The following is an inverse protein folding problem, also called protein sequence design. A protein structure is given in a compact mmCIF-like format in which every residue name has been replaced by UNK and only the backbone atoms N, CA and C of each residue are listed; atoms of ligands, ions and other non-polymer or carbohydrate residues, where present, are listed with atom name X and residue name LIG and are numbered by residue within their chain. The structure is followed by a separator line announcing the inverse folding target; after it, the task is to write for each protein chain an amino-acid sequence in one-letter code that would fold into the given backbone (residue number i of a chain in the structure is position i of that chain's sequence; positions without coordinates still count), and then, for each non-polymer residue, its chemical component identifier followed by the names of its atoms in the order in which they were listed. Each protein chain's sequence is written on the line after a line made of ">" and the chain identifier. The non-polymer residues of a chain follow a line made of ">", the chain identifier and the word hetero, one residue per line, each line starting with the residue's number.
data_IF_270106255516
#
_entry.id   IF_270106255516
#
_cell.length_a   1.000
_cell.length_b   1.000
_cell.length_c   1.000
_cell.angle_alpha   90.00
_cell.angle_beta   90.00
_cell.angle_gamma   90.00
#
_symmetry.space_group_name_H-M   'P 1'
#
loop_
_entity.id
_entity.type
_entity.pdbx_description
1 polymer ?
#
# COMPACT_ATOMS: atom_id res chain seq x y z
N UNK A 1 3.65 -14.01 -39.06
CA UNK A 1 2.12 -14.24 -38.90
C UNK A 1 1.97 -15.27 -38.12
N UNK A 2 1.83 -16.70 -38.57
CA UNK A 2 1.34 -17.71 -37.50
C UNK A 2 2.37 -18.18 -36.27
N UNK A 3 3.85 -18.15 -36.36
CA UNK A 3 4.27 -18.00 -35.05
C UNK A 3 4.37 -17.23 -34.19
N UNK A 4 3.89 -15.74 -34.79
CA UNK A 4 3.86 -14.42 -33.65
C UNK A 4 2.61 -15.09 -32.85
N UNK A 5 1.26 -15.42 -33.56
CA UNK A 5 0.02 -15.88 -32.71
C UNK A 5 0.04 -17.10 -32.14
N UNK A 6 1.02 -17.90 -32.14
CA UNK A 6 1.20 -18.84 -31.41
C UNK A 6 1.99 -18.57 -29.87
N UNK A 7 2.85 -17.45 -30.46
CA UNK A 7 3.42 -16.95 -29.04
C UNK A 7 2.30 -16.05 -28.35
N UNK A 8 1.51 -15.55 -28.94
CA UNK A 8 0.91 -15.04 -27.67
C UNK A 8 -0.60 -15.43 -27.64
N UNK A 9 -0.56 -16.74 -28.26
CA UNK A 9 -1.99 -17.88 -27.53
C UNK A 9 -1.12 -18.28 -26.25
N UNK A 10 0.42 -18.56 -26.01
CA UNK A 10 1.17 -19.36 -25.48
C UNK A 10 0.85 -18.20 -24.10
N UNK A 11 1.25 -17.18 -24.37
CA UNK A 11 1.28 -15.88 -23.32
C UNK A 11 0.20 -15.63 -22.66
N UNK A 12 -1.41 -15.58 -23.19
CA UNK A 12 -2.81 -16.16 -23.01
C UNK A 12 -2.69 -17.17 -21.90
N UNK A 13 -2.34 -18.27 -22.67
CA UNK A 13 -2.00 -19.40 -21.45
C UNK A 13 -1.66 -19.72 -20.48
N UNK A 14 -0.81 -18.61 -20.78
CA UNK A 14 0.59 -18.92 -19.33
C UNK A 14 -0.02 -17.86 -18.09
N UNK A 15 -1.18 -17.04 -18.51
CA UNK A 15 -2.17 -16.07 -17.25
C UNK A 15 -3.31 -17.24 -16.66
N UNK A 16 -3.26 -18.38 -17.20
CA UNK A 16 -4.12 -19.04 -16.50
C UNK A 16 -4.29 -19.67 -15.17
N UNK A 17 -4.68 -19.63 -14.05
CA UNK A 17 -4.73 -19.95 -12.88
C UNK A 17 -4.10 -21.37 -12.37
N UNK A 18 -3.06 -21.48 -11.30
CA UNK A 18 -2.95 -22.29 -10.84
C UNK A 18 -3.85 -23.55 -10.83
N UNK A 19 -4.00 -25.00 -11.69
CA UNK A 19 -4.63 -25.88 -11.05
C UNK A 19 -4.44 -26.50 -9.69
N UNK A 20 -5.49 -25.82 -8.60
CA UNK A 20 -5.48 -26.63 -7.33
C UNK A 20 -5.18 -28.16 -7.09
N UNK A 21 -4.60 -28.92 -6.19
CA UNK A 21 -4.64 -29.95 -5.62
C UNK A 21 -5.60 -30.89 -6.75
N UNK A 22 -5.54 -31.99 -6.50
CA UNK A 22 -6.21 -33.17 -7.36
C UNK A 22 -7.43 -33.99 -6.42
N UNK A 23 -8.29 -33.60 -5.99
CA UNK A 23 -8.92 -33.72 -5.14
C UNK A 23 -10.75 -33.40 -5.37
N UNK A 24 -10.79 -32.71 -6.37
CA UNK A 24 -11.98 -32.58 -6.84
C UNK A 24 -12.19 -32.32 -8.55
N UNK A 25 -11.35 -33.44 -8.85
CA UNK A 25 -11.21 -33.86 -10.39
C UNK A 25 -12.13 -35.14 -10.26
N UNK A 26 -13.63 -34.62 -10.24
CA UNK A 26 -14.71 -35.60 -10.71
C UNK A 26 -15.44 -34.72 -11.76
N UNK A 27 -15.63 -35.83 -12.98
CA UNK A 27 -16.04 -35.40 -14.03
C UNK A 27 -16.07 -34.20 -15.17
N UNK A 28 -15.62 -35.22 -16.56
CA UNK A 28 -15.70 -34.47 -17.60
C UNK A 28 -14.48 -33.11 -17.82
N UNK A 29 -13.42 -33.30 -17.78
CA UNK A 29 -12.68 -32.33 -18.75
C UNK A 29 -12.15 -32.82 -19.93
N UNK A 30 -12.61 -32.59 -21.27
CA UNK A 30 -12.15 -33.13 -22.43
C UNK A 30 -10.77 -32.74 -22.72
N UNK A 31 -9.69 -33.55 -23.40
CA UNK A 31 -8.38 -33.78 -23.65
C UNK A 31 -8.20 -32.23 -24.33
N UNK A 32 -8.83 -31.18 -24.47
CA UNK A 32 -8.25 -30.27 -25.31
C UNK A 32 -8.46 -29.17 -24.75
N UNK A 33 -8.73 -28.80 -23.26
CA UNK A 33 -8.75 -27.92 -22.43
C UNK A 33 -7.26 -26.90 -22.55
N UNK A 34 -6.86 -25.81 -22.61
CA UNK A 34 -5.57 -25.17 -22.67
C UNK A 34 -5.35 -25.08 -20.91
N UNK A 35 -3.71 -25.69 -21.32
CA UNK A 35 -2.90 -26.03 -19.71
C UNK A 35 -2.33 -24.40 -19.37
N UNK A 36 -1.97 -24.54 -18.46
CA UNK A 36 -0.72 -23.50 -17.75
C UNK A 36 0.70 -23.50 -18.58
N UNK A 37 0.98 -22.33 -19.23
CA UNK A 37 2.10 -23.16 -19.47
C UNK A 37 3.12 -21.92 -19.11
N UNK A 38 4.60 -22.41 -18.37
CA UNK A 38 5.62 -21.74 -17.95
C UNK A 38 6.04 -20.63 -18.62
N UNK A 39 6.58 -19.60 -18.00
CA UNK A 39 7.08 -18.15 -18.75
C UNK A 39 8.29 -18.47 -19.26
N UNK A 40 8.82 -19.28 -18.31
CA UNK A 40 10.56 -20.07 -18.82
C UNK A 40 10.68 -21.02 -20.44
N UNK A 41 9.08 -21.48 -20.70
CA UNK A 41 9.16 -22.78 -21.98
C UNK A 41 8.59 -21.55 -23.22
N UNK A 42 8.19 -20.31 -22.82
CA UNK A 42 7.71 -19.38 -24.32
C UNK A 42 9.10 -18.64 -24.52
N UNK A 43 10.13 -18.71 -23.02
CA UNK A 43 11.02 -17.65 -23.36
C UNK A 43 12.17 -18.18 -23.80
N UNK A 44 12.40 -19.63 -23.84
CA UNK A 44 13.10 -20.30 -24.64
C UNK A 44 12.79 -20.97 -25.94
N UNK A 45 11.55 -20.56 -26.21
CA UNK A 45 10.83 -20.88 -27.47
C UNK A 45 11.29 -19.68 -28.31
N UNK A 46 10.98 -18.46 -27.77
CA UNK A 46 10.74 -16.71 -28.25
C UNK A 46 12.07 -16.72 -29.00
N UNK A 47 13.43 -16.96 -27.67
CA UNK A 47 14.38 -16.95 -28.10
C UNK A 47 15.23 -17.82 -29.49
N UNK A 48 14.67 -19.08 -29.39
CA UNK A 48 15.26 -19.63 -30.25
C UNK A 48 14.46 -18.86 -32.09
N UNK A 49 13.21 -18.89 -32.07
CA UNK A 49 12.59 -18.24 -32.97
C UNK A 49 13.21 -16.81 -33.64
N UNK A 50 14.15 -15.59 -32.25
CA UNK A 50 14.49 -14.99 -32.75
C UNK A 50 16.26 -15.10 -33.41
N UNK A 51 16.37 -15.80 -32.87
CA UNK A 51 18.11 -16.31 -33.30
C UNK A 51 18.02 -17.11 -34.71
N UNK A 52 16.59 -17.88 -35.26
CA UNK A 52 16.68 -18.47 -36.27
C UNK A 52 16.29 -16.77 -37.23
N UNK A 53 16.01 -15.93 -37.19
CA UNK A 53 15.19 -14.85 -37.85
C UNK A 53 16.88 -13.92 -38.11
N UNK A 54 17.56 -14.35 -37.23
CA UNK A 54 19.08 -13.27 -37.33
C UNK A 54 20.33 -13.96 -38.14
N UNK A 55 19.81 -15.27 -39.12
CA UNK A 55 20.87 -16.23 -40.03
C UNK A 55 20.52 -15.81 -41.35
N UNK A 56 21.57 -14.96 -42.12
CA UNK A 56 21.63 -14.77 -43.19
C UNK A 56 20.99 -16.15 -44.29
N UNK A 57 19.88 -15.95 -45.23
CA UNK A 57 19.92 -16.95 -45.95
C UNK A 57 18.70 -18.41 -45.65
N UNK A 58 17.89 -18.49 -44.31
CA UNK A 58 16.75 -19.23 -44.48
C UNK A 58 15.57 -18.60 -44.34
N UNK A 59 14.82 -18.67 -45.27
CA UNK A 59 13.84 -17.90 -46.71
C UNK A 59 11.87 -17.91 -45.79
N UNK A 60 12.41 -17.48 -44.29
CA UNK A 60 11.13 -16.73 -43.81
C UNK A 60 11.39 -16.09 -42.64
N UNK A 61 12.00 -14.88 -43.07
CA UNK A 61 11.52 -13.72 -42.03
C UNK A 61 10.36 -13.85 -41.18
N UNK A 62 10.73 -14.11 -40.06
CA UNK A 62 9.21 -14.34 -39.55
C UNK A 62 9.26 -12.44 -38.87
N UNK A 63 8.01 -11.81 -39.18
CA UNK A 63 8.45 -10.72 -38.59
C UNK A 63 7.41 -10.70 -37.09
N UNK A 64 8.34 -10.55 -36.21
CA UNK A 64 7.90 -11.08 -34.18
C UNK A 64 7.61 -9.71 -34.40
N UNK A 65 6.86 -8.94 -33.74
CA UNK A 65 6.83 -7.84 -33.15
C UNK A 65 7.62 -7.92 -31.70
N UNK A 66 8.50 -8.01 -31.27
CA UNK A 66 9.70 -8.51 -30.36
C UNK A 66 9.29 -7.16 -29.42
N UNK A 67 8.79 -6.32 -29.51
CA UNK A 67 8.86 -5.33 -28.16
C UNK A 67 7.96 -5.83 -27.28
N UNK A 68 6.58 -6.11 -27.94
CA UNK A 68 5.33 -6.25 -27.50
C UNK A 68 5.55 -7.75 -26.73
N UNK A 69 6.34 -8.37 -27.43
CA UNK A 69 5.65 -9.97 -26.70
C UNK A 69 6.89 -10.34 -25.70
N UNK A 70 8.64 -9.85 -25.45
CA UNK A 70 8.86 -9.16 -24.60
C UNK A 70 8.61 -8.54 -23.27
N UNK A 71 7.63 -8.20 -23.49
CA UNK A 71 6.78 -7.01 -22.54
C UNK A 71 5.69 -8.14 -21.86
N UNK A 72 4.80 -9.14 -22.78
CA UNK A 72 4.12 -9.52 -22.35
C UNK A 72 4.89 -10.55 -21.74
N UNK A 73 5.73 -11.12 -21.67
CA UNK A 73 6.40 -12.21 -21.33
C UNK A 73 6.87 -12.10 -19.59
N UNK A 74 7.93 -10.94 -19.93
CA UNK A 74 7.93 -10.07 -18.76
C UNK A 74 6.86 -10.20 -17.55
N UNK A 75 5.94 -9.29 -17.81
CA UNK A 75 5.00 -9.66 -16.93
C UNK A 75 4.18 -10.89 -16.56
N UNK A 76 3.94 -11.87 -18.04
CA UNK A 76 3.66 -13.19 -17.60
C UNK A 76 4.74 -13.43 -16.22
N UNK A 77 5.70 -13.56 -16.52
CA UNK A 77 7.07 -14.11 -15.63
C UNK A 77 6.80 -13.39 -13.99
N UNK A 78 6.45 -12.52 -14.02
CA UNK A 78 6.01 -11.61 -13.01
C UNK A 78 5.16 -11.83 -12.06
N UNK A 79 3.69 -12.62 -13.05
CA UNK A 79 2.71 -13.11 -12.73
C UNK A 79 3.01 -14.36 -11.83
N UNK A 80 3.99 -15.09 -12.58
CA UNK A 80 4.02 -16.59 -12.31
C UNK A 80 4.93 -16.90 -11.07
N UNK A 81 5.76 -15.84 -10.64
CA UNK A 81 6.86 -15.32 -9.59
C UNK A 81 8.47 -15.81 -10.29
N UNK A 82 8.30 -15.72 -11.44
CA UNK A 82 9.89 -16.42 -12.15
C UNK A 82 10.72 -14.91 -12.24
N UNK A 83 10.65 -14.65 -11.72
CA UNK A 83 11.88 -13.70 -11.18
C UNK A 83 12.97 -13.51 -12.10
N UNK A 84 13.75 -14.87 -12.40
CA UNK A 84 14.96 -15.09 -13.06
C UNK A 84 14.50 -15.02 -14.52
N UNK A 85 13.39 -15.51 -15.00
CA UNK A 85 12.87 -15.30 -16.57
C UNK A 85 12.42 -14.04 -16.76
N UNK A 86 11.98 -13.41 -15.60
CA UNK A 86 11.51 -11.43 -15.96
C UNK A 86 12.82 -10.66 -16.07
N UNK A 87 13.58 -10.73 -15.27
CA UNK A 87 14.97 -10.01 -15.27
C UNK A 87 15.82 -10.44 -16.63
N UNK A 88 16.11 -11.73 -17.23
CA UNK A 88 16.43 -11.92 -18.37
C UNK A 88 15.78 -11.46 -19.73
N UNK A 89 14.25 -12.04 -19.52
CA UNK A 89 13.45 -10.65 -20.54
C UNK A 89 13.71 -9.05 -20.44
N UNK A 90 13.36 -8.92 -19.02
CA UNK A 90 14.15 -7.08 -19.17
C UNK A 90 15.33 -6.83 -19.62
N UNK A 91 16.43 -7.28 -19.52
CA UNK A 91 17.59 -7.31 -19.82
C UNK A 91 17.48 -7.64 -21.60
N UNK A 92 17.03 -8.73 -22.05
CA UNK A 92 17.22 -8.71 -23.29
C UNK A 92 16.07 -7.67 -24.29
N UNK A 93 15.06 -7.30 -23.63
CA UNK A 93 14.62 -6.33 -24.08
C UNK A 93 15.12 -4.70 -24.36
N UNK A 94 15.64 -4.51 -23.35
CA UNK A 94 16.22 -3.12 -23.08
C UNK A 94 17.84 -3.00 -23.90
N UNK A 95 18.71 -4.48 -24.49
CA UNK A 95 19.71 -4.58 -25.28
C UNK A 95 19.11 -4.52 -27.16
N UNK A 96 18.00 -5.29 -26.99
CA UNK A 96 17.60 -5.37 -28.68
C UNK A 96 16.64 -4.47 -29.22
N UNK A 97 15.86 -3.76 -28.23
CA UNK A 97 14.88 -2.80 -28.31
C UNK A 97 15.29 -1.46 -27.80
N UNK A 98 15.06 -0.59 -29.04
CA UNK A 98 14.96 0.71 -29.00
C UNK A 98 14.39 1.63 -28.86
N UNK A 99 13.17 1.29 -28.63
CA UNK A 99 11.58 1.86 -28.74
C UNK A 99 11.49 2.83 -27.27
N UNK A 100 11.04 3.60 -26.94
CA UNK A 100 10.60 4.78 -26.05
C UNK A 100 9.27 5.16 -26.41
N UNK A 101 8.16 4.15 -25.99
CA UNK A 101 6.92 4.03 -25.91
C UNK A 101 6.34 3.16 -24.66
N UNK A 102 4.95 2.91 -24.67
CA UNK A 102 4.56 2.50 -23.98
C UNK A 102 5.36 0.94 -23.59
N UNK A 103 5.70 0.57 -24.63
CA UNK A 103 6.57 -1.18 -24.26
C UNK A 103 7.62 -0.67 -23.10
N UNK A 104 8.21 -0.17 -23.36
CA UNK A 104 9.68 0.85 -21.93
C UNK A 104 9.02 0.94 -21.32
N UNK A 105 8.10 1.72 -20.79
CA UNK A 105 7.45 1.76 -19.94
C UNK A 105 7.15 0.80 -19.24
N UNK A 106 6.36 -0.53 -19.78
CA UNK A 106 6.20 -1.62 -19.10
C UNK A 106 6.81 -2.45 -18.41
N UNK A 107 8.53 -2.26 -19.65
CA UNK A 107 9.49 -3.04 -19.37
C UNK A 107 10.28 -2.41 -17.69
N UNK A 108 10.53 -1.04 -17.46
CA UNK A 108 11.05 -0.49 -17.13
C UNK A 108 10.32 -0.66 -15.78
N UNK A 109 8.56 -0.83 -15.38
CA UNK A 109 7.79 -0.74 -14.03
C UNK A 109 7.96 -2.88 -13.74
N UNK A 110 8.41 -3.72 -15.01
CA UNK A 110 8.75 -4.78 -14.29
C UNK A 110 10.22 -5.26 -14.06
N UNK A 111 10.86 -4.32 -14.21
CA UNK A 111 12.33 -3.98 -14.19
C UNK A 111 12.53 -3.99 -12.86
N UNK A 112 11.85 -2.57 -11.86
CA UNK A 112 11.11 -2.11 -10.89
C UNK A 112 10.96 -3.79 -9.65
N UNK A 113 9.90 -4.48 -10.43
CA UNK A 113 9.47 -5.78 -9.39
C UNK A 113 10.81 -6.12 -9.19
N UNK A 114 11.69 -6.91 -10.44
CA UNK A 114 12.49 -7.76 -10.09
C UNK A 114 13.81 -7.12 -9.38
N UNK A 115 13.87 -5.80 -9.56
CA UNK A 115 15.15 -5.21 -8.25
C UNK A 115 14.33 -5.33 -6.84
N UNK A 116 13.01 -4.90 -6.78
CA UNK A 116 12.61 -5.03 -5.60
C UNK A 116 12.34 -6.15 -4.66
N UNK A 117 12.74 -7.40 -5.63
CA UNK A 117 12.31 -8.78 -5.38
C UNK A 117 14.27 -9.38 -4.86
N UNK A 118 14.95 -8.31 -5.79
CA UNK A 118 16.42 -8.86 -5.28
C UNK A 118 16.58 -8.15 -4.20
N UNK A 119 16.07 -7.20 -3.82
CA UNK A 119 16.08 -6.59 -2.39
C UNK A 119 15.80 -6.90 -0.69
N UNK A 120 14.62 -7.94 -1.04
CA UNK A 120 13.86 -8.14 -0.25
C UNK A 120 14.82 -9.11 1.15
N UNK A 121 15.90 -9.66 0.28
CA UNK A 121 16.75 -10.14 1.79
C UNK A 121 18.05 -9.81 1.63
N UNK A 122 17.89 -8.27 1.42
CA UNK A 122 19.21 -7.49 1.81
C UNK A 122 18.91 -6.94 3.25
N UNK A 123 19.58 -6.12 3.94
CA UNK A 123 19.58 -5.39 4.94
C UNK A 123 20.02 -4.10 4.92
N UNK A 124 20.08 -3.06 5.76
CA UNK A 124 20.76 -1.98 6.13
C UNK A 124 20.88 -0.85 4.54
N UNK A 125 21.87 -0.54 4.74
CA UNK A 125 22.41 0.62 3.35
C UNK A 125 22.01 -0.04 1.94
N UNK A 126 22.70 -2.08 2.16
CA UNK A 126 22.18 -2.30 0.71
C UNK A 126 20.96 -2.30 0.61
N UNK A 127 19.85 -2.86 1.34
CA UNK A 127 18.64 -3.03 0.95
C UNK A 127 18.05 -1.60 0.49
N UNK A 128 18.15 -0.20 1.40
CA UNK A 128 17.59 0.99 0.88
C UNK A 128 18.26 1.53 -0.23
N UNK A 129 19.37 1.24 -1.08
CA UNK A 129 20.62 1.06 -2.23
C UNK A 129 19.27 0.52 -3.25
N UNK A 130 19.28 -0.19 -3.20
CA UNK A 130 18.36 -1.64 -4.06
C UNK A 130 16.74 -0.83 -4.28
N UNK A 131 16.29 -1.04 -2.98
CA UNK A 131 14.78 -0.07 -3.12
C UNK A 131 14.84 1.25 -3.96
N UNK A 132 15.62 2.10 -3.42
CA UNK A 132 15.76 3.25 -4.16
C UNK A 132 16.01 3.24 -6.25
N UNK A 133 17.14 2.60 -6.10
CA UNK A 133 17.14 1.95 -7.29
C UNK A 133 15.80 1.55 -8.50
N UNK A 134 15.41 0.27 -7.88
CA UNK A 134 14.08 -0.01 -8.25
C UNK A 134 12.98 1.08 -8.23
N UNK A 135 12.93 1.93 -7.50
CA UNK A 135 12.12 3.22 -7.67
C UNK A 135 12.41 4.02 -8.57
N UNK A 136 13.65 4.35 -9.19
CA UNK A 136 14.43 5.10 -10.11
C UNK A 136 13.91 4.70 -11.37
N UNK A 137 13.73 3.46 -11.42
CA UNK A 137 12.98 2.73 -12.64
C UNK A 137 11.51 3.25 -13.24
N UNK A 138 11.16 2.95 -12.23
CA UNK A 138 9.26 3.76 -12.43
C UNK A 138 9.69 5.16 -12.79
N UNK A 139 10.36 5.61 -11.82
CA UNK A 139 10.53 7.50 -11.79
C UNK A 139 10.80 7.94 -13.61
N UNK A 140 11.82 6.86 -14.18
CA UNK A 140 11.61 7.02 -15.83
C UNK A 140 10.20 6.36 -16.66
N UNK A 141 9.10 6.12 -15.94
CA UNK A 141 8.41 6.50 -16.82
C UNK A 141 7.56 7.59 -16.86
N UNK A 142 7.82 8.49 -15.58
CA UNK A 142 6.87 8.77 -15.92
C UNK A 142 6.73 10.32 -17.15
N UNK A 143 8.02 11.01 -17.59
CA UNK A 143 8.30 11.70 -18.34
C UNK A 143 7.70 11.36 -19.68
N UNK A 144 8.18 9.96 -19.94
CA UNK A 144 7.59 8.99 -21.46
C UNK A 144 5.57 9.24 -21.27
N UNK A 145 5.19 9.09 -19.80
CA UNK A 145 3.65 8.71 -19.24
C UNK A 145 2.92 10.18 -19.62
N UNK A 146 3.74 11.25 -19.19
CA UNK A 146 2.98 12.23 -18.95
C UNK A 146 3.18 13.33 -19.82
N UNK A 147 3.99 12.71 -21.29
CA UNK A 147 4.47 13.46 -22.55
C UNK A 147 2.41 14.13 -22.79
N UNK A 148 2.53 15.43 -23.31
CA UNK A 148 1.48 15.47 -23.43
C UNK A 148 0.82 15.38 -24.78
N UNK A 149 1.82 15.14 -25.56
CA UNK A 149 1.33 14.35 -27.39
C UNK A 149 0.81 13.15 -27.54
N UNK A 150 1.02 12.37 -26.07
CA UNK A 150 0.74 10.76 -25.62
C UNK A 150 -0.58 10.73 -25.27
N UNK A 151 -1.23 12.06 -24.43
CA UNK A 151 -2.00 12.06 -23.45
C UNK A 151 -3.46 11.91 -24.69
N UNK A 152 -4.74 11.28 -24.41
CA UNK A 152 -4.70 10.56 -23.04
C UNK A 152 -4.50 8.97 -23.12
N UNK A 153 -3.89 8.36 -23.92
CA UNK A 153 -3.62 7.40 -24.40
C UNK A 153 -2.37 6.84 -23.44
N UNK A 154 -1.59 7.53 -22.89
CA UNK A 154 -0.23 7.28 -21.91
C UNK A 154 -0.63 7.00 -20.60
N UNK A 155 -2.02 7.72 -20.22
CA UNK A 155 -2.57 8.27 -19.03
C UNK A 155 -2.40 6.72 -17.68
N UNK A 156 -3.06 6.05 -18.29
CA UNK A 156 -2.66 4.77 -17.81
C UNK A 156 -1.58 4.07 -17.11
N UNK A 157 -0.42 4.21 -17.69
CA UNK A 157 0.94 4.00 -17.55
C UNK A 157 1.36 5.10 -16.16
N UNK A 158 0.55 5.80 -15.68
CA UNK A 158 0.89 6.85 -14.61
C UNK A 158 -0.09 5.97 -13.61
N UNK A 159 -0.90 5.45 -13.38
CA UNK A 159 -1.75 5.07 -12.53
C UNK A 159 -0.70 3.61 -12.50
N UNK A 160 0.10 2.84 -13.60
CA UNK A 160 0.34 1.63 -13.40
C UNK A 160 1.70 1.83 -12.39
N UNK A 161 2.43 2.82 -12.48
CA UNK A 161 3.42 3.70 -12.05
C UNK A 161 3.43 3.48 -11.07
N UNK A 162 2.43 4.12 -10.70
CA UNK A 162 1.88 4.84 -9.14
C UNK A 162 1.95 3.31 -7.87
N UNK A 163 0.65 2.23 -8.51
CA UNK A 163 0.77 1.19 -7.99
C UNK A 163 1.71 0.30 -8.01
N UNK A 164 2.88 0.22 -9.11
CA UNK A 164 4.46 -0.39 -8.73
C UNK A 164 5.30 0.14 -7.68
N UNK A 165 4.86 1.82 -7.72
CA UNK A 165 5.44 2.15 -6.83
C UNK A 165 5.50 2.13 -5.58
N UNK A 166 4.06 2.19 -4.80
CA UNK A 166 3.48 1.65 -3.75
C UNK A 166 4.05 0.29 -3.45
N UNK A 167 3.98 -0.51 -4.29
CA UNK A 167 4.33 -2.06 -3.45
C UNK A 167 6.16 -1.85 -3.55
N UNK A 168 6.78 -1.34 -4.47
CA UNK A 168 8.47 -1.36 -4.16
C UNK A 168 8.67 -0.56 -2.75
N UNK A 169 8.17 0.38 -2.68
CA UNK A 169 8.66 1.70 -1.86
C UNK A 169 7.98 1.17 -0.17
N UNK A 170 6.96 0.34 -0.01
CA UNK A 170 6.34 -0.13 1.14
C UNK A 170 7.66 -0.97 1.81
N UNK A 171 8.71 -1.23 1.09
CA UNK A 171 10.41 -1.95 1.99
C UNK A 171 10.72 -0.80 2.89
N UNK A 172 10.39 0.41 2.21
CA UNK A 172 11.29 1.57 3.41
C UNK A 172 10.15 2.42 3.94
N UNK A 173 8.53 2.22 3.82
CA UNK A 173 7.50 2.70 4.82
C UNK A 173 7.74 2.42 6.59
N UNK A 174 9.01 2.93 7.09
CA UNK A 174 9.30 2.25 8.11
C UNK A 174 10.25 3.56 8.49
N UNK A 175 10.01 3.91 9.91
CA UNK A 175 10.53 4.83 10.84
C UNK A 175 12.35 5.09 10.41
N UNK A 176 12.52 6.17 10.35
CA UNK A 176 14.01 6.64 9.57
C UNK A 176 14.27 6.10 8.29
N UNK A 177 13.58 5.76 7.49
CA UNK A 177 13.56 5.63 6.03
C UNK A 177 12.62 5.99 4.99
N UNK A 178 11.39 6.27 5.86
CA UNK A 178 10.38 7.12 4.85
C UNK A 178 10.52 8.40 4.21
N UNK A 179 11.98 8.89 4.63
CA UNK A 179 11.72 10.50 4.66
C UNK A 179 13.01 10.10 2.88
N UNK A 180 13.75 9.02 3.03
CA UNK A 180 14.09 9.18 1.48
C UNK A 180 12.85 8.79 0.14
N UNK A 181 11.91 8.45 0.89
CA UNK A 181 10.73 8.51 -0.38
C UNK A 181 10.10 9.79 -0.66
N UNK A 182 10.15 10.96 0.31
CA UNK A 182 9.93 12.37 -0.43
C UNK A 182 9.50 12.65 -1.94
N UNK A 183 10.87 12.37 -2.03
CA UNK A 183 10.73 13.22 -3.45
C UNK A 183 10.29 12.18 -4.49
N UNK A 184 10.14 10.68 -4.79
CA UNK A 184 9.63 9.93 -5.39
C UNK A 184 8.35 10.19 -5.02
N UNK A 185 7.60 10.39 -3.89
CA UNK A 185 6.27 9.99 -3.63
C UNK A 185 5.78 11.36 -4.29
N UNK A 186 6.43 12.49 -4.09
CA UNK A 186 5.90 14.25 -4.84
C UNK A 186 5.80 13.64 -5.82
N UNK A 187 7.12 13.57 -7.32
CA UNK A 187 7.06 13.27 -8.36
C UNK A 187 5.43 12.16 -8.81
N UNK A 188 5.26 11.49 -7.99
CA UNK A 188 4.22 10.06 -8.56
C UNK A 188 2.94 10.96 -8.47
N UNK A 189 2.70 11.71 -7.08
CA UNK A 189 1.97 12.51 -6.91
C UNK A 189 0.93 13.59 -7.87
N UNK A 190 2.13 14.01 -8.26
CA UNK A 190 2.48 15.29 -9.29
C UNK A 190 1.74 14.96 -10.55
N UNK A 191 2.30 13.88 -11.39
CA UNK A 191 2.32 13.03 -12.24
C UNK A 191 0.55 12.79 -12.07
N UNK A 192 -0.12 12.27 -11.49
CA UNK A 192 -1.64 11.16 -11.32
C UNK A 192 -2.30 12.70 -11.28
N UNK A 193 -1.87 14.05 -10.50
CA UNK A 193 -2.57 15.30 -10.49
C UNK A 193 -2.76 15.40 -12.20
N UNK A 194 -1.91 15.52 -12.88
CA UNK A 194 -1.02 16.09 -14.26
C UNK A 194 -1.90 15.61 -15.08
N UNK A 195 -2.39 14.16 -15.06
CA UNK A 195 -2.93 13.39 -15.87
C UNK A 195 -4.61 13.37 -15.45
N UNK A 196 -5.18 13.90 -14.25
CA UNK A 196 -6.63 13.98 -13.73
C UNK A 196 -6.92 12.91 -12.97
N UNK A 197 -5.98 12.24 -12.23
CA UNK A 197 -6.12 10.60 -11.66
C UNK A 197 -8.09 10.67 -10.75
N UNK A 198 -8.53 10.00 -11.12
CA UNK A 198 -10.29 9.33 -11.03
C UNK A 198 -10.21 9.09 -9.54
N UNK A 199 -9.14 8.44 -9.01
CA UNK A 199 -9.07 7.52 -8.26
C UNK A 199 -8.91 8.34 -6.61
N UNK A 200 -9.40 9.17 -6.57
CA UNK A 200 -9.26 10.16 -5.19
C UNK A 200 -9.08 9.17 -3.75
N UNK A 201 -9.40 8.37 -3.91
CA UNK A 201 -8.95 7.11 -2.73
C UNK A 201 -7.77 6.90 -2.68
N UNK A 202 -7.18 6.41 -4.03
CA UNK A 202 -5.62 6.39 -4.23
C UNK A 202 -4.59 7.67 -4.08
N UNK A 203 -5.36 8.36 -4.36
CA UNK A 203 -4.37 10.21 -4.71
C UNK A 203 -4.30 10.23 -2.95
N UNK A 204 -5.30 9.91 -2.36
CA UNK A 204 -5.13 10.47 -0.74
C UNK A 204 -4.27 9.38 0.20
N UNK A 205 -4.46 7.85 -0.20
CA UNK A 205 -3.38 6.67 0.40
C UNK A 205 -1.70 7.58 0.04
N UNK A 206 -1.55 7.99 -1.07
CA UNK A 206 -0.07 8.04 -1.50
C UNK A 206 0.62 9.34 -0.90
N UNK A 207 -0.70 10.46 -0.59
CA UNK A 207 -0.43 11.91 -0.06
C UNK A 207 -0.41 11.81 1.40
N UNK A 208 -1.06 10.35 2.14
CA UNK A 208 -0.99 9.95 3.63
C UNK A 208 0.19 9.57 3.86
N UNK A 209 0.72 8.86 2.70
CA UNK A 209 1.99 8.31 3.31
C UNK A 209 3.38 9.48 2.86
N UNK A 210 2.76 10.07 1.90
CA UNK A 210 3.86 11.59 1.72
C UNK A 210 4.15 12.47 3.03
N UNK A 211 2.93 12.74 3.45
CA UNK A 211 2.75 13.33 4.88
C UNK A 211 3.51 12.62 6.18
N UNK A 212 3.85 11.20 5.99
CA UNK A 212 4.60 10.24 7.01
C UNK A 212 5.99 10.47 6.51
N UNK A 213 6.41 10.43 5.14
CA UNK A 213 7.73 11.20 4.73
C UNK A 213 7.86 12.07 4.73
N UNK A 214 7.55 13.36 5.13
CA UNK A 214 7.30 14.65 5.15
C UNK A 214 7.70 14.59 6.95
N UNK A 215 7.12 14.26 7.79
CA UNK A 215 7.69 14.17 9.01
C UNK A 215 8.84 13.56 9.49
N UNK A 216 8.67 12.49 9.21
CA UNK A 216 10.44 11.22 9.15
C UNK A 216 11.47 12.36 8.54
N UNK A 217 11.19 13.37 7.71
CA UNK A 217 11.96 14.03 7.25
C UNK A 217 12.11 15.40 7.73
N UNK A 218 11.49 15.44 9.10
CA UNK A 218 11.59 16.68 9.83
C UNK A 218 10.61 18.03 8.51
N UNK A 219 9.92 17.97 8.23
CA UNK A 219 9.48 18.96 7.38
C UNK A 219 7.98 19.00 7.66
N UNK A 220 8.20 19.46 8.55
CA UNK A 220 6.79 19.57 9.54
C UNK A 220 5.86 20.51 8.89
N UNK A 221 5.97 21.62 8.08
CA UNK A 221 5.62 23.01 7.47
C UNK A 221 4.28 22.19 6.15
N UNK A 222 5.58 21.32 5.70
CA UNK A 222 5.18 20.82 3.86
C UNK A 222 4.14 19.72 4.47
N UNK A 223 4.55 18.73 5.56
CA UNK A 223 2.84 17.57 6.46
C UNK A 223 1.98 18.83 6.45
N UNK A 224 2.02 19.03 7.86
CA UNK A 224 1.27 20.54 7.97
C UNK A 224 -0.43 20.64 6.95
N UNK A 225 0.48 21.53 6.08
CA UNK A 225 0.01 21.60 4.45
C UNK A 225 -0.51 20.61 3.46
N UNK A 226 0.13 19.53 3.60
CA UNK A 226 -0.26 18.43 2.88
C UNK A 226 -1.58 17.69 3.17
N UNK A 227 -1.59 17.51 4.52
CA UNK A 227 -2.66 16.78 5.53
C UNK A 227 -3.97 17.93 5.48
N UNK A 228 -3.55 19.01 5.58
CA UNK A 228 -5.10 19.86 6.05
C UNK A 228 -5.49 20.24 4.01
N UNK A 229 -4.40 19.61 3.26
CA UNK A 229 -5.08 19.71 1.37
C UNK A 229 -5.91 18.49 1.81
N UNK A 230 -5.44 17.09 2.18
CA UNK A 230 -6.05 16.30 2.19
C UNK A 230 -7.09 16.31 2.68
N UNK A 231 -7.64 16.27 4.35
CA UNK A 231 -8.36 16.22 4.97
C UNK A 231 -9.82 17.40 4.36
N UNK A 232 -9.52 18.79 4.08
CA UNK A 232 -10.06 19.78 4.24
C UNK A 232 -10.68 20.20 2.78
N UNK A 233 -9.62 20.24 1.82
CA UNK A 233 -9.68 20.36 0.23
C UNK A 233 -10.04 19.38 -0.29
N UNK A 234 -10.36 17.73 0.02
CA UNK A 234 -10.01 17.01 -0.81
C UNK A 234 -11.36 15.66 -0.06
N UNK A 235 -10.79 15.81 0.99
CA UNK A 235 -12.01 14.22 1.78
C UNK A 235 -13.42 15.31 2.12
N UNK A 236 -13.30 16.13 2.92
CA UNK A 236 -14.15 16.59 3.68
C UNK A 236 -15.04 17.33 2.81
N UNK A 237 -15.19 17.78 1.91
CA UNK A 237 -16.40 18.00 0.67
C UNK A 237 -16.60 16.94 -0.01
N UNK A 238 -16.72 15.78 0.08
CA UNK A 238 -17.21 14.38 -0.54
C UNK A 238 -18.21 14.04 0.53
N UNK A 239 -18.02 14.13 1.92
CA UNK A 239 -19.08 14.07 2.96
C UNK A 239 -20.49 14.62 2.88
N UNK A 240 -20.67 15.69 2.00
CA UNK A 240 -22.28 15.89 1.51
C UNK A 240 -22.72 15.27 0.54
N UNK A 241 -21.95 14.17 -0.19
CA UNK A 241 -22.43 13.60 -1.23
C UNK A 241 -22.53 11.94 -0.65
N UNK A 242 -23.93 11.95 -0.68
CA UNK A 242 -24.55 10.52 -0.04
C UNK A 242 -23.60 9.13 -0.14
N UNK A 243 -23.15 9.09 -1.94
CA UNK A 243 -22.30 8.39 -2.10
C UNK A 243 -21.22 8.11 -1.33
N UNK A 244 -20.53 8.67 -1.22
CA UNK A 244 -19.27 8.72 -0.61
C UNK A 244 -19.51 8.24 1.32
N UNK A 245 -20.34 9.18 1.65
CA UNK A 245 -21.20 8.85 3.26
C UNK A 245 -21.42 7.97 2.96
N UNK A 246 -21.81 6.87 2.38
CA UNK A 246 -22.47 5.80 2.72
C UNK A 246 -21.32 4.66 2.40
N UNK A 247 -20.04 5.28 1.69
CA UNK A 247 -19.21 4.09 1.44
C UNK A 247 -18.06 3.41 2.41
N UNK A 248 -18.11 2.36 3.22
CA UNK A 248 -17.29 1.90 4.07
C UNK A 248 -15.66 2.17 3.52
N UNK A 249 -14.69 1.84 2.27
CA UNK A 249 -13.73 2.28 2.13
C UNK A 249 -13.21 3.81 2.29
N UNK A 250 -14.13 4.34 1.91
CA UNK A 250 -13.89 5.78 1.98
C UNK A 250 -14.05 6.86 3.99
N UNK A 251 -15.07 5.83 4.63
CA UNK A 251 -14.99 6.28 5.77
C UNK A 251 -13.63 5.61 6.53
N UNK A 252 -13.44 4.95 6.51
CA UNK A 252 -12.20 4.06 6.88
C UNK A 252 -11.12 5.11 6.56
N UNK A 253 -10.51 5.50 5.04
CA UNK A 253 -9.57 6.51 4.73
C UNK A 253 -9.73 7.75 5.00
N UNK A 254 -11.01 8.74 5.50
CA UNK A 254 -11.21 9.74 5.91
C UNK A 254 -10.77 9.73 7.91
N UNK A 255 -11.33 8.52 8.59
CA UNK A 255 -10.67 8.44 9.89
C UNK A 255 -9.46 8.37 9.60
N UNK A 256 -8.67 7.70 8.68
CA UNK A 256 -7.24 7.43 8.73
C UNK A 256 -6.71 8.76 8.66
N UNK A 257 -7.04 9.34 7.71
CA UNK A 257 -6.56 10.76 7.16
C UNK A 257 -6.76 12.07 8.26
N UNK A 258 -7.99 11.72 9.25
CA UNK A 258 -7.97 12.89 10.64
C UNK A 258 -6.92 12.12 11.75
N UNK A 259 -6.72 10.98 11.59
CA UNK A 259 -5.53 10.61 12.77
C UNK A 259 -4.31 11.13 12.34
N UNK A 260 -4.05 11.18 11.02
CA UNK A 260 -3.08 11.76 10.67
C UNK A 260 -2.56 13.33 10.60
N UNK A 261 -3.79 13.99 10.64
CA UNK A 261 -4.18 15.29 10.57
C UNK A 261 -4.04 15.80 12.33
N UNK A 262 -4.61 14.82 13.32
CA UNK A 262 -4.40 14.97 14.77
C UNK A 262 -3.31 15.12 15.18
N UNK A 263 -2.33 13.61 14.64
CA UNK A 263 -0.87 13.55 14.93
C UNK A 263 0.05 14.45 14.40
N UNK A 264 -0.09 15.31 13.32
CA UNK A 264 0.31 16.76 12.78
C UNK A 264 0.16 17.69 13.19
N UNK A 265 -1.02 17.75 13.73
CA UNK A 265 -1.41 19.39 14.50
C UNK A 265 -0.69 18.56 16.25
N UNK A 266 -0.59 17.57 16.92
CA UNK A 266 0.39 17.59 18.05
C UNK A 266 1.76 17.67 18.43
N UNK A 267 2.67 17.84 16.98
CA UNK A 267 4.07 17.80 17.04
C UNK A 267 4.40 19.14 17.80
N UNK A 268 5.18 19.47 18.32
CA UNK A 268 6.10 20.13 19.26
C UNK A 268 6.27 21.61 17.65
N UNK A 269 5.55 22.02 16.95
CA UNK A 269 6.51 23.04 15.59
C UNK A 269 5.25 23.72 15.55
N UNK A 270 5.92 25.10 15.56
CA UNK A 270 4.57 26.01 14.97
C UNK A 270 4.10 25.86 13.65
N UNK A 271 4.11 25.35 12.80
CA UNK A 271 3.61 25.21 11.73
C UNK A 271 2.31 23.93 11.70
N UNK A 272 2.83 23.21 12.77
CA UNK A 272 1.95 21.90 13.08
C UNK A 272 0.82 22.71 14.06
N UNK A 273 1.07 23.47 14.72
CA UNK A 273 0.28 24.21 15.95
C UNK A 273 -0.74 24.70 15.19
N UNK A 274 -0.92 25.17 14.02
CA UNK A 274 -1.79 25.71 13.35
C UNK A 274 -2.54 25.28 12.81
N UNK A 275 -2.98 24.28 12.75
CA UNK A 275 -3.56 23.15 11.77
C UNK A 275 -4.64 22.54 13.45
N UNK A 276 -4.40 22.69 14.54
CA UNK A 276 -5.16 22.61 15.75
C UNK A 276 -6.51 22.45 15.46
N UNK A 277 -6.90 23.78 15.56
CA UNK A 277 -8.14 25.19 14.84
C UNK A 277 -8.99 23.94 13.62
N UNK A 278 -8.45 22.93 12.58
CA UNK A 278 -8.73 22.58 11.82
C UNK A 278 -9.23 21.20 11.95
N UNK A 279 -8.23 20.71 13.47
CA UNK A 279 -8.60 19.27 13.63
C UNK A 279 -9.69 19.45 14.40
N UNK A 280 -10.12 19.76 15.17
CA UNK A 280 -11.20 20.47 16.35
C UNK A 280 -12.26 20.96 15.68
N UNK A 281 -12.42 21.35 14.39
CA UNK A 281 -13.63 21.38 13.45
C UNK A 281 -13.70 19.94 13.19
N UNK A 282 -12.87 19.51 12.31
CA UNK A 282 -13.46 18.01 11.33
C UNK A 282 -13.66 17.01 12.49
N UNK A 283 -12.70 16.69 13.58
CA UNK A 283 -13.84 15.79 14.29
C UNK A 283 -14.87 16.23 15.15
N UNK A 284 -16.25 15.58 14.63
CA UNK A 284 -17.29 15.74 15.18
C UNK A 284 -17.47 15.80 16.64
N UNK A 285 -17.83 17.14 16.98
CA UNK A 285 -18.55 18.04 18.13
C UNK A 285 -19.02 16.65 18.90
N UNK A 286 -18.50 16.06 20.18
CA UNK A 286 -19.64 14.75 20.90
C UNK A 286 -18.96 13.45 20.15
N UNK A 287 -18.39 13.15 19.85
CA UNK A 287 -17.50 12.03 18.92
C UNK A 287 -16.81 11.25 19.80
N UNK A 288 -17.32 10.50 20.89
CA UNK A 288 -16.23 9.79 22.38
C UNK A 288 -15.14 9.35 21.16
N UNK A 289 -15.20 8.61 20.10
CA UNK A 289 -14.01 8.46 19.01
C UNK A 289 -12.96 9.53 18.59
N UNK A 290 -13.30 10.38 18.34
CA UNK A 290 -12.69 11.57 17.81
C UNK A 290 -12.16 11.73 19.13
N UNK A 291 -12.32 12.64 20.43
CA UNK A 291 -11.98 12.42 21.48
C UNK A 291 -10.52 11.62 21.92
N UNK A 292 -11.07 10.42 22.11
CA UNK A 292 -10.24 9.11 22.24
C UNK A 292 -8.29 9.30 21.34
N UNK A 293 -9.18 9.44 19.90
CA UNK A 293 -8.12 10.04 19.60
C UNK A 293 -6.89 10.86 19.23
N UNK A 294 -7.57 11.90 19.35
CA UNK A 294 -6.79 13.28 19.62
C UNK A 294 -6.09 12.54 21.18
N UNK A 295 -6.65 11.86 22.39
CA UNK A 295 -5.94 11.26 23.72
C UNK A 295 -4.90 10.34 23.35
N UNK A 296 -4.52 9.08 22.43
CA UNK A 296 -3.88 8.36 22.00
C UNK A 296 -2.84 9.10 21.36
N UNK A 297 -3.14 9.99 20.61
CA UNK A 297 -2.22 11.03 19.94
C UNK A 297 -1.13 11.96 20.85
N UNK A 298 -2.24 12.31 21.83
CA UNK A 298 -1.00 13.07 22.62
C UNK A 298 0.08 11.95 23.63
N UNK A 299 -0.56 11.00 23.40
CA UNK A 299 0.15 9.94 24.15
C UNK A 299 1.40 9.46 22.97
N UNK A 300 1.31 9.62 22.12
CA UNK A 300 2.12 9.22 21.05
C UNK A 300 3.50 10.15 20.84
N UNK A 301 2.86 11.38 20.88
CA UNK A 301 3.78 12.84 21.04
C UNK A 301 4.48 13.19 21.88
N UNK A 302 3.98 13.43 22.95
CA UNK A 302 4.30 13.92 24.55
C UNK A 302 5.44 13.36 25.27
N UNK A 303 5.52 11.78 25.05
CA UNK A 303 5.47 10.94 26.00
C UNK A 303 4.20 10.86 27.04
N UNK A 304 4.05 9.54 26.94
CA UNK A 304 2.89 8.58 28.01
C UNK A 304 3.16 9.11 29.58
N UNK A 305 2.33 10.09 30.07
CA UNK A 305 2.06 9.69 31.60
C UNK A 305 0.87 8.66 32.18
N UNK A 306 1.20 8.25 33.30
CA UNK A 306 0.07 7.29 33.55
C UNK A 306 -1.17 7.77 33.90
N UNK A 307 -1.42 8.97 34.21
CA UNK A 307 -2.66 9.14 34.28
C UNK A 307 -3.20 9.53 32.81
N UNK A 308 -2.69 10.01 31.35
CA UNK A 308 -3.13 9.72 30.57
C UNK A 308 -3.83 8.49 29.96
N UNK A 309 -2.89 7.25 30.29
CA UNK A 309 -3.15 6.37 30.06
C UNK A 309 -4.29 5.73 31.11
N UNK A 310 -4.65 6.30 31.73
CA UNK A 310 -5.74 6.02 32.50
C UNK A 310 -6.94 6.15 31.85
N UNK A 311 -7.01 7.66 31.73
CA UNK A 311 -8.31 8.58 31.28
C UNK A 311 -8.32 8.07 29.78
N UNK A 312 -7.19 7.25 28.85
CA UNK A 312 -7.80 7.39 27.09
C UNK A 312 -7.99 5.76 27.76
N UNK A 313 -8.01 4.97 28.68
CA UNK A 313 -8.87 2.73 28.90
C UNK A 313 -9.65 3.52 29.24
N UNK A 314 -9.67 4.07 30.42
CA UNK A 314 -11.33 4.48 30.96
C UNK A 314 -12.36 5.09 30.11
N UNK A 315 -11.97 5.64 29.21
CA UNK A 315 -13.06 6.55 28.20
C UNK A 315 -12.86 5.25 26.87
N UNK A 316 -11.90 4.80 26.26
CA UNK A 316 -12.20 3.53 25.42
C UNK A 316 -13.22 2.78 25.79
N UNK A 317 -12.82 2.08 26.84
CA UNK A 317 -14.01 0.63 27.67
C UNK A 317 -15.00 1.19 27.98
N UNK A 318 -14.84 2.09 28.86
CA UNK A 318 -16.02 2.67 29.81
C UNK A 318 -16.21 2.41 31.31
N UNK A 319 -14.90 2.13 31.73
CA UNK A 319 -14.55 1.51 33.26
C UNK A 319 -14.33 2.69 33.72
N UNK A 320 -15.21 3.23 33.96
CA UNK A 320 -14.58 5.02 35.11
C UNK A 320 -13.68 4.49 36.45
N UNK A 321 -13.37 3.42 36.77
CA UNK A 321 -12.71 3.25 37.98
C UNK A 321 -11.87 2.24 37.82
N UNK A 322 -11.17 2.35 36.48
CA UNK A 322 -9.53 2.05 36.24
C UNK A 322 -8.85 3.20 36.63
N UNK A 323 -7.75 2.65 37.26
CA UNK A 323 -6.62 3.19 37.30
C UNK A 323 -4.96 2.33 37.02
N UNK A 324 -4.33 2.80 36.73
CA UNK A 324 -2.98 2.09 36.45
C UNK A 324 -2.12 1.47 37.55
N UNK A 325 -2.11 2.32 38.23
CA UNK A 325 -1.57 2.01 39.56
C UNK A 325 -1.88 1.01 40.38
N UNK A 326 -3.53 0.93 40.49
CA UNK A 326 -4.37 0.14 41.96
C UNK A 326 -5.02 -0.95 41.52
N UNK A 327 -5.72 -0.68 40.03
CA UNK A 327 -6.37 -2.04 38.82
C UNK A 327 -5.86 -3.13 39.23
N UNK A 328 -6.67 -4.20 39.57
CA UNK A 328 -5.70 -5.81 39.36
C UNK A 328 -6.43 -6.32 37.49
N UNK A 329 -5.77 -7.50 37.57
CA UNK A 329 -6.25 -8.14 36.10
C UNK A 329 -8.07 -9.19 36.27
N UNK A 330 -8.06 -9.26 37.61
CA UNK A 330 -9.01 -9.90 38.22
C UNK A 330 -10.47 -8.53 38.03
N UNK A 331 -10.19 -7.31 38.51
CA UNK A 331 -11.08 -6.44 38.54
C UNK A 331 -11.70 -6.37 36.86
N UNK A 332 -10.51 -5.89 35.94
CA UNK A 332 -10.68 -6.07 34.59
C UNK A 332 -11.61 -6.81 33.87
N UNK A 333 -11.18 -8.11 34.54
CA UNK A 333 -11.55 -9.63 33.66
C UNK A 333 -13.47 -9.44 34.37
N UNK A 334 -13.44 -8.97 35.55
CA UNK A 334 -14.51 -9.12 35.86
C UNK A 334 -15.35 -7.77 35.53
N UNK A 335 -15.06 -6.76 35.36
CA UNK A 335 -15.79 -5.71 34.34
C UNK A 335 -16.44 -6.07 32.75
N UNK A 336 -15.08 -6.43 32.25
CA UNK A 336 -15.68 -7.24 30.95
C UNK A 336 -16.77 -8.23 30.59
N UNK A 337 -16.48 -9.36 31.66
CA UNK A 337 -17.43 -10.31 31.71
C UNK A 337 -18.86 -10.20 32.39
N UNK A 338 -19.11 -8.90 32.45
CA UNK A 338 -20.23 -8.31 33.50
C UNK A 338 -20.67 -7.18 32.20
N UNK A 339 -20.02 -7.05 31.38
CA UNK A 339 -20.69 -5.97 29.99
C UNK A 339 -21.49 -7.03 29.25
N UNK A 340 -22.26 -6.20 29.12
CA UNK A 340 -23.71 -6.81 27.97
C UNK A 340 -23.05 -6.31 26.26
N UNK A 341 -24.04 -7.29 25.41
CA UNK A 341 -23.40 -7.23 23.68
C UNK A 341 -23.33 -5.82 23.13
N UNK A 342 -24.12 -4.75 24.07
CA UNK A 342 -24.23 -2.99 23.19
C UNK A 342 -22.92 -2.30 23.52
N UNK A 343 -22.95 -3.23 25.45
CA UNK A 343 -21.60 -2.11 25.53
C UNK A 343 -20.25 -2.56 25.15
N UNK A 344 -20.59 -4.24 24.55
CA UNK A 344 -18.91 -4.03 23.97
C UNK A 344 -18.92 -3.81 22.58
N UNK A 345 -19.37 -3.25 21.55
CA UNK A 345 -20.11 -2.81 20.64
C UNK A 345 -19.49 -1.41 21.03
N UNK A 346 -19.64 -0.88 21.70
CA UNK A 346 -19.20 0.20 22.29
C UNK A 346 -18.01 0.82 22.63
N UNK A 347 -17.12 -0.69 23.03
CA UNK A 347 -15.73 -0.06 23.20
C UNK A 347 -14.98 0.02 22.08
N UNK A 348 -13.88 0.75 22.11
CA UNK A 348 -13.12 1.51 21.02
C UNK A 348 -12.19 0.86 20.92
N UNK A 349 -11.98 -0.75 20.33
CA UNK A 349 -11.03 -1.44 19.96
C UNK A 349 -9.69 -1.38 19.86
N UNK A 350 -9.48 -0.31 18.50
CA UNK A 350 -8.66 0.04 17.78
C UNK A 350 -7.58 1.12 19.01
N UNK A 351 -8.43 1.32 19.30
CA UNK A 351 -7.73 2.52 20.45
C UNK A 351 -6.82 1.92 20.83
N UNK A 352 -7.42 0.84 21.83
CA UNK A 352 -7.07 0.17 23.12
C UNK A 352 -5.64 -0.96 22.31
N UNK A 353 -6.01 -1.60 21.09
CA UNK A 353 -4.50 -1.75 20.50
C UNK A 353 -3.59 -1.06 20.29
N UNK A 354 -3.75 0.36 19.92
CA UNK A 354 -3.20 1.34 19.80
C UNK A 354 -2.19 1.65 20.69
N UNK A 355 -2.67 1.70 21.87
CA UNK A 355 -2.75 2.22 23.37
C UNK A 355 -1.58 1.34 23.63
N UNK A 356 -2.04 -0.14 23.67
CA UNK A 356 -0.65 -1.15 23.73
C UNK A 356 0.15 -1.29 23.35
N UNK A 357 0.02 -0.66 22.03
CA UNK A 357 1.30 -1.33 21.05
C UNK A 357 2.12 -0.23 21.52
N UNK A 358 1.78 1.21 21.82
CA UNK A 358 2.72 2.56 22.50
C UNK A 358 3.44 1.91 23.73
N UNK A 359 2.19 0.91 24.55
CA UNK A 359 3.06 1.16 26.08
C UNK A 359 3.57 -0.01 25.91
N UNK A 360 4.00 -0.62 25.10
CA UNK A 360 5.17 -1.85 24.52
C UNK A 360 6.19 -0.78 24.39
N UNK A 361 6.41 -0.26 23.60
CA UNK A 361 7.45 0.70 22.96
C UNK A 361 8.07 1.80 24.26
N UNK A 362 6.99 2.49 24.80
CA UNK A 362 7.90 2.75 26.15
C UNK A 362 7.85 1.87 27.27
N UNK A 363 7.81 0.91 27.53
CA UNK A 363 8.04 0.05 28.29
C UNK A 363 7.01 -0.17 29.57
N UNK A 364 5.57 0.60 29.55
CA UNK A 364 4.51 0.73 30.19
C UNK A 364 3.81 -0.39 30.28
N UNK A 365 4.58 -1.68 30.93
CA UNK A 365 3.62 -3.16 30.78
C UNK A 365 2.85 -3.66 31.33
N UNK A 366 2.42 -2.93 32.33
CA UNK A 366 0.84 -2.81 33.21
C UNK A 366 -0.18 -2.32 31.99
N UNK A 367 0.25 -1.41 31.37
CA UNK A 367 -0.64 -0.55 30.24
C UNK A 367 -1.15 -1.73 29.54
N UNK A 368 0.01 -2.45 28.92
CA UNK A 368 -0.15 -3.09 27.96
C UNK A 368 -0.97 -4.58 28.24
N UNK A 369 -0.31 -4.73 29.39
CA UNK A 369 -1.19 -6.12 29.85
C UNK A 369 -2.22 -6.23 29.93
N UNK A 370 -2.99 -4.76 30.23
CA UNK A 370 -4.65 -4.83 30.13
C UNK A 370 -5.33 -4.71 29.28
N UNK A 371 -4.44 -3.86 27.95
CA UNK A 371 -4.80 -4.07 26.61
C UNK A 371 -4.97 -5.37 26.04
N UNK A 372 -4.42 -6.16 26.52
CA UNK A 372 -4.24 -7.54 26.08
C UNK A 372 -5.58 -7.95 26.94
N UNK A 373 -5.50 -8.07 27.49
CA UNK A 373 -6.72 -8.51 28.67
C UNK A 373 -8.41 -8.33 28.08
N UNK A 374 -7.93 -7.01 27.65
CA UNK A 374 -9.66 -6.66 27.01
C UNK A 374 -9.82 -7.58 25.42
N UNK A 375 -8.43 -7.57 24.43
CA UNK A 375 -8.74 -7.83 23.76
C UNK A 375 -9.18 -9.67 23.75
N UNK A 376 -8.25 -10.62 24.76
CA UNK A 376 -8.47 -11.96 24.67
C UNK A 376 -10.07 -12.20 25.22
N UNK A 377 -10.71 -11.15 26.04
CA UNK A 377 -12.27 -11.21 26.95
C UNK A 377 -12.77 -11.34 25.85
N UNK A 378 -12.88 -10.36 24.52
CA UNK A 378 -13.55 -10.31 23.74
C UNK A 378 -13.52 -11.32 22.53
N UNK A 379 -12.58 -11.99 22.63
CA UNK A 379 -12.56 -13.13 21.49
C UNK A 379 -13.03 -14.23 22.13
N UNK A 380 -12.76 -14.56 23.57
CA UNK A 380 -13.43 -15.34 24.01
C UNK A 380 -15.58 -15.33 24.40
N UNK A 381 -15.78 -14.36 24.40
CA UNK A 381 -17.31 -14.05 24.28
C UNK A 381 -17.77 -14.11 22.63
N UNK A 382 -17.25 -14.69 22.26
CA UNK A 382 -17.47 -14.99 20.77
C UNK A 382 -18.71 -14.19 20.05
N UNK A 383 -18.12 -12.70 19.77
CA UNK A 383 -18.60 -11.29 19.64
C UNK A 383 -18.10 -11.02 18.09
N UNK A 384 -16.74 -11.84 17.43
CA UNK A 384 -16.38 -11.43 16.31
C UNK A 384 -16.86 -11.83 15.01
N UNK A 385 -17.85 -10.93 14.79
CA UNK A 385 -18.43 -11.03 12.97
C UNK A 385 -17.97 -9.91 12.62
N UNK A 386 -17.65 -10.11 11.78
CA UNK A 386 -16.60 -9.29 10.07
C UNK A 386 -15.87 -8.53 10.27
N UNK A 387 -14.55 -8.96 9.89
CA UNK A 387 -13.37 -8.34 9.42
C UNK A 387 -13.89 -8.89 8.02
#
# INVERSE_FOLDING_TARGET
>A
MAIDRELRLLLEYARLPEATTPETATSALSTDAPKRVAALTIYTRLRSVHRQTLLPGVGTRSDVHLPELLTLLAEVALYQKDFGTAADTVQWFLSDCTVKNQFYCRIQLARAYCASQDALNDVGATKLRKVLNAVHFILLVLPIACDPRKRPYYDFLVYNASVTYWHVARQLMKNATFQFLVVSLTKIIDALKAVGERDILWLAALQLALVSALIDAKQFAAAAKTINDVVDGQLSPLLSDPSWASSAPFKAMYDAALRVQVHVGSLKDAECQKILPNVKKNLAPGSKRAALLVKLQCVKSSGATEAVYTELFQEAIGFTSFSLATTTNDDISAFLHSLDAKAIEAIDSEIIVEAGIHAVFTLELRMATYCDLEKRSILDSGCYIKS
#
